data_IF_320218186596
#
_entry.id   IF_320218186596
#
_cell.length_a   1.000
_cell.length_b   1.000
_cell.length_c   1.000
_cell.angle_alpha   90.00
_cell.angle_beta   90.00
_cell.angle_gamma   90.00
#
_symmetry.space_group_name_H-M   'P 1'
#
loop_
_entity.id
_entity.type
_entity.pdbx_description
1 polymer ?
#
# COMPACT_ATOMS: atom_id res chain seq x y z
N UNK A 1 -8.93 -0.33 9.19
CA UNK A 1 -7.68 0.15 8.65
C UNK A 1 -7.65 1.79 8.09
N UNK A 2 -6.70 2.60 8.21
CA UNK A 2 -6.78 4.11 7.89
C UNK A 2 -6.46 4.24 6.88
N UNK A 3 -7.64 5.29 5.94
CA UNK A 3 -7.33 5.93 4.56
C UNK A 3 -6.03 5.35 3.85
N UNK A 4 -5.06 6.29 4.70
CA UNK A 4 -3.72 6.18 3.80
C UNK A 4 -3.37 4.84 4.12
N UNK A 5 -3.53 3.66 4.69
CA UNK A 5 -2.74 2.71 4.59
C UNK A 5 -3.31 1.89 2.94
N UNK A 6 -5.12 1.69 2.96
CA UNK A 6 -5.73 1.38 1.95
C UNK A 6 -5.18 2.50 0.67
N UNK A 7 -5.02 3.66 0.79
CA UNK A 7 -4.32 3.91 -0.18
C UNK A 7 -3.17 3.37 -1.14
N UNK A 8 -1.93 2.87 -0.04
CA UNK A 8 -0.93 2.67 0.40
C UNK A 8 -1.35 1.12 -0.74
N UNK A 9 -1.57 0.39 0.00
CA UNK A 9 -1.52 -0.66 -0.38
C UNK A 9 -2.53 -0.87 -2.06
N UNK A 10 -3.37 0.07 -2.44
CA UNK A 10 -3.84 0.25 -3.98
C UNK A 10 -2.92 0.30 -4.64
N UNK A 11 -2.21 1.58 -4.74
CA UNK A 11 -0.64 2.29 -4.67
C UNK A 11 0.17 1.59 -5.52
N UNK A 12 0.34 0.37 -4.36
CA UNK A 12 1.66 -0.80 -4.38
C UNK A 12 0.98 -1.83 -5.89
N UNK A 13 -0.42 -2.11 -5.44
CA UNK A 13 -1.03 -3.03 -6.80
C UNK A 13 -1.21 -2.88 -8.10
N UNK A 14 -1.43 -1.26 -7.95
CA UNK A 14 -0.91 -0.60 -8.78
C UNK A 14 -0.15 -0.54 -9.81
N UNK A 15 1.32 -0.35 -9.10
CA UNK A 15 2.75 -0.08 -9.66
C UNK A 15 3.44 -0.80 -8.73
N UNK A 16 4.40 -1.77 -8.65
CA UNK A 16 5.18 -2.60 -7.50
C UNK A 16 6.69 -1.67 -8.15
N UNK A 17 6.75 -1.00 -9.05
CA UNK A 17 7.99 0.02 -9.12
C UNK A 17 8.03 1.37 -8.72
N UNK A 18 6.41 1.87 -7.83
CA UNK A 18 6.42 2.81 -7.56
C UNK A 18 7.45 3.42 -6.49
N UNK A 19 8.47 4.62 -6.38
CA UNK A 19 9.09 4.99 -5.49
C UNK A 19 8.31 5.67 -3.96
N UNK A 20 8.96 5.55 -3.18
CA UNK A 20 8.61 6.33 -1.93
C UNK A 20 8.19 7.32 -1.76
N UNK A 21 8.62 8.24 -2.63
CA UNK A 21 8.74 9.51 -2.96
C UNK A 21 7.20 9.77 -4.28
N UNK A 22 7.01 8.85 -5.01
CA UNK A 22 6.21 8.85 -5.21
C UNK A 22 4.76 8.32 -4.65
N UNK A 23 4.66 7.76 -3.68
CA UNK A 23 3.58 7.16 -3.38
C UNK A 23 3.40 8.12 -2.03
N UNK A 24 4.37 9.03 -1.57
CA UNK A 24 4.56 10.23 -0.70
C UNK A 24 3.47 11.12 -1.68
N UNK A 25 3.95 11.13 -2.84
CA UNK A 25 2.69 12.54 -3.96
C UNK A 25 1.55 11.80 -4.22
N UNK A 26 1.36 10.66 -4.23
CA UNK A 26 0.17 10.30 -4.42
C UNK A 26 -1.14 10.20 -2.90
N UNK A 27 -0.37 9.82 -1.50
CA UNK A 27 -0.70 9.92 -0.58
C UNK A 27 -1.09 11.43 0.06
N UNK A 28 -0.37 12.27 -0.12
CA UNK A 28 -0.64 13.70 -0.02
C UNK A 28 0.50 13.53 1.49
N UNK A 29 1.42 13.05 1.64
CA UNK A 29 2.00 12.61 2.75
C UNK A 29 3.71 13.02 2.64
N UNK A 30 4.28 13.39 3.69
CA UNK A 30 5.75 13.27 3.91
C UNK A 30 6.15 11.59 3.69
N UNK A 31 7.25 11.93 2.91
CA UNK A 31 8.15 10.39 2.70
C UNK A 31 8.52 9.83 4.13
N UNK A 32 8.79 10.47 4.84
CA UNK A 32 8.94 9.56 6.56
C UNK A 32 7.80 8.92 6.69
N UNK A 33 6.85 9.72 6.33
CA UNK A 33 5.26 8.79 6.67
C UNK A 33 5.17 7.67 5.62
N UNK A 34 5.36 7.26 4.60
CA UNK A 34 5.52 6.81 3.83
C UNK A 34 6.26 5.60 4.07
N UNK A 35 7.46 6.04 4.55
CA UNK A 35 8.72 4.88 5.34
C UNK A 35 7.78 4.36 6.50
N UNK A 36 6.84 4.68 7.51
CA UNK A 36 6.93 4.29 8.36
C UNK A 36 5.88 3.49 8.15
N UNK A 37 4.51 3.81 7.06
CA UNK A 37 3.89 3.14 6.57
C UNK A 37 3.89 1.69 5.86
N UNK A 38 5.13 1.36 5.17
CA UNK A 38 5.79 0.67 4.75
C UNK A 38 6.04 -0.64 5.38
N UNK A 39 6.66 -0.21 6.61
CA UNK A 39 7.61 -0.75 7.53
C UNK A 39 6.41 -1.25 8.28
N UNK A 40 5.38 -0.55 8.42
CA UNK A 40 4.15 -1.26 9.52
C UNK A 40 3.34 -2.77 8.57
N UNK A 41 3.09 -2.15 7.31
CA UNK A 41 2.79 -3.40 6.44
C UNK A 41 3.54 -4.69 6.15
N UNK A 42 4.74 -4.18 5.90
CA UNK A 42 5.88 -5.50 5.93
C UNK A 42 6.20 -6.34 6.95
N UNK A 43 6.07 -5.36 8.20
CA UNK A 43 5.92 -6.38 9.72
C UNK A 43 4.62 -7.00 10.11
N UNK A 44 3.13 -6.53 8.87
CA UNK A 44 1.95 -7.22 9.72
C UNK A 44 1.88 -8.59 8.58
N UNK A 45 2.62 -8.57 6.97
CA UNK A 45 2.61 -9.93 6.51
C UNK A 45 1.99 -9.30 5.47
N UNK A 46 1.52 -8.10 5.07
CA UNK A 46 0.70 -7.64 3.79
C UNK A 46 1.49 -7.22 2.56
N UNK A 47 2.80 -6.72 2.89
CA UNK A 47 3.44 -5.93 1.76
C UNK A 47 4.78 -7.07 1.84
N UNK A 48 5.63 -7.09 0.79
CA UNK A 48 6.81 -7.38 0.42
C UNK A 48 7.82 -6.57 -0.19
N UNK A 49 8.80 -6.16 0.37
CA UNK A 49 9.90 -5.37 -0.27
C UNK A 49 10.55 -6.44 -1.01
N UNK A 50 11.47 -6.24 -2.11
CA UNK A 50 12.07 -7.13 -2.44
C UNK A 50 12.97 -5.63 -3.56
N UNK A 51 14.42 -6.44 -3.23
CA UNK A 51 15.81 -5.20 -3.61
C UNK A 51 15.68 -5.49 -4.72
N UNK A 52 15.80 -3.97 -5.89
CA UNK A 52 16.22 -4.80 -7.92
C UNK A 52 17.30 -4.22 -7.72
N UNK A 53 18.15 -2.83 -7.36
CA UNK A 53 19.77 -2.45 -7.52
C UNK A 53 19.90 -2.31 -6.05
N UNK A 54 20.72 -1.42 -6.02
CA UNK A 54 21.60 -0.87 -4.98
C UNK A 54 20.48 0.17 -3.84
N UNK A 55 19.71 0.93 -4.78
CA UNK A 55 19.05 1.55 -3.83
C UNK A 55 17.62 1.50 -4.26
N UNK A 56 17.10 0.65 -4.94
CA UNK A 56 15.68 0.76 -5.71
C UNK A 56 15.50 -0.41 -4.87
N UNK A 57 13.61 -0.06 -4.48
CA UNK A 57 12.91 -1.54 -3.55
C UNK A 57 11.70 -1.49 -4.79
N UNK A 58 11.39 -2.70 -4.85
CA UNK A 58 10.66 -3.22 -5.51
C UNK A 58 9.35 -3.99 -4.58
N UNK A 59 8.28 -2.93 -4.31
CA UNK A 59 7.00 -3.66 -3.34
C UNK A 59 6.02 -4.53 -4.28
N UNK A 60 5.97 -5.67 -3.33
CA UNK A 60 4.71 -6.45 -3.65
C UNK A 60 3.31 -6.49 -2.68
N UNK A 61 2.14 -6.79 -2.62
CA UNK A 61 1.34 -7.33 -1.91
C UNK A 61 1.02 -9.07 -1.56
N UNK A 62 1.44 -9.10 -0.50
CA UNK A 62 1.10 -10.89 -0.21
C UNK A 62 -0.04 -10.93 -0.60
N UNK A 63 -0.30 -12.75 -0.75
CA UNK A 63 -2.07 -13.00 -0.95
C UNK A 63 -2.58 -12.30 0.61
N UNK A 64 -2.19 -12.22 1.37
CA UNK A 64 -2.98 -11.47 2.56
C UNK A 64 -3.25 -9.94 2.23
N UNK A 65 -2.60 -9.32 1.94
CA UNK A 65 -2.33 -8.18 1.55
C UNK A 65 -3.34 -7.94 0.23
N UNK A 66 -3.44 -8.65 -0.46
CA UNK A 66 -4.47 -8.75 -1.57
C UNK A 66 -5.60 -9.21 -0.93
N UNK A 67 -5.95 -9.78 -0.20
CA UNK A 67 -7.04 -10.08 0.78
C UNK A 67 -7.39 -9.05 1.16
N UNK A 68 -6.48 -8.24 2.07
CA UNK A 68 -7.02 -7.31 2.80
C UNK A 68 -7.63 -6.05 1.98
N UNK A 69 -7.01 -5.54 0.81
CA UNK A 69 -7.29 -4.88 -0.21
C UNK A 69 -8.70 -5.25 -0.41
N UNK A 70 -8.64 -6.69 -1.34
CA UNK A 70 -10.12 -6.34 -1.77
C UNK A 70 -10.91 -6.25 -0.80
N UNK A 71 -11.20 -7.22 0.52
CA UNK A 71 -12.10 -6.68 1.77
C UNK A 71 -12.27 -5.70 2.05
N UNK A 72 -11.42 -4.33 2.08
CA UNK A 72 -11.54 -3.29 1.78
C UNK A 72 -12.09 -2.21 1.06
N UNK A 73 -11.67 -2.88 -0.27
CA UNK A 73 -12.36 -2.45 -1.56
C UNK A 73 -13.81 -2.33 -1.27
N UNK A 74 -14.29 -4.03 -0.97
CA UNK A 74 -15.96 -4.70 -1.13
C UNK A 74 -16.35 -4.00 -0.17
N UNK A 75 -15.96 -3.41 1.50
CA UNK A 75 -16.65 -2.55 2.28
C UNK A 75 -17.02 -0.84 1.57
N UNK A 76 -15.94 -1.00 1.26
CA UNK A 76 -16.06 0.49 0.21
C UNK A 76 -17.23 0.75 -0.77
N UNK A 77 -17.15 -0.34 -1.57
CA UNK A 77 -18.44 -0.12 -2.46
C UNK A 77 -19.67 -0.38 -1.75
N UNK A 78 -19.87 -1.18 -0.53
CA UNK A 78 -21.06 -1.53 0.00
C UNK A 78 -21.64 0.02 0.64
N UNK A 79 -20.53 0.77 1.81
CA UNK A 79 -20.88 2.10 1.52
C UNK A 79 -21.63 2.50 1.00
N UNK A 80 -20.63 2.87 -1.05
CA UNK A 80 -21.53 3.76 -1.41
C UNK A 80 -22.72 3.11 -2.77
N UNK A 81 -22.71 1.93 -2.40
CA UNK A 81 -24.33 1.12 -2.84
C UNK A 81 -25.06 1.13 -2.33
N UNK A 82 -24.87 0.85 -0.60
CA UNK A 82 -25.88 0.29 -0.24
C UNK A 82 -26.92 1.13 0.44
N UNK A 83 -27.06 2.09 0.15
CA UNK A 83 -27.54 3.25 1.26
C UNK A 83 -29.46 3.31 0.92
#
# INVERSE_FOLDING_TARGET
MRDHEYRLLDAIAENSTVTQAGLAAQLGVAVGSVNWYIKRMVSRGYVKATRMQRTRLKYHLTPDGVALLARRTSEYMELSLGV
#
